data_IF_350400581109
#
_entry.id   IF_350400581109
#
_cell.length_a   1.000
_cell.length_b   1.000
_cell.length_c   1.000
_cell.angle_alpha   90.00
_cell.angle_beta   90.00
_cell.angle_gamma   90.00
#
_symmetry.space_group_name_H-M   'P 1'
#
loop_
_entity.id
_entity.type
_entity.pdbx_description
1 polymer ?
#
# COMPACT_ATOMS: atom_id res chain seq x y z
N UNK A 1 7.38 -18.33 2.00
CA UNK A 1 5.53 -18.95 1.86
C UNK A 1 5.06 -17.59 1.74
N UNK A 2 4.31 -17.71 0.69
CA UNK A 2 2.99 -16.59 0.58
C UNK A 2 1.80 -16.49 1.44
N UNK A 3 1.68 -15.62 2.35
CA UNK A 3 0.89 -15.62 3.30
C UNK A 3 0.34 -14.15 3.50
N UNK A 4 -1.43 -14.49 3.61
CA UNK A 4 -2.21 -13.25 3.17
C UNK A 4 -2.95 -13.32 4.89
N UNK A 5 -3.67 -12.31 4.98
CA UNK A 5 -4.57 -11.88 6.37
C UNK A 5 -6.13 -11.43 5.65
N UNK A 6 -6.70 -11.71 6.24
CA UNK A 6 -8.35 -11.02 6.24
C UNK A 6 -8.77 -10.82 7.29
N UNK A 7 -8.27 -9.97 7.62
CA UNK A 7 -8.83 -9.10 9.23
C UNK A 7 -10.39 -8.50 9.27
N UNK A 8 -10.86 -9.76 9.61
CA UNK A 8 -12.40 -10.07 9.51
C UNK A 8 -13.15 -9.93 11.04
N UNK A 9 -14.30 -9.43 11.49
CA UNK A 9 -14.53 -9.86 13.09
C UNK A 9 -15.91 -10.53 12.82
N UNK A 10 -16.92 -10.27 11.70
CA UNK A 10 -18.16 -10.81 11.22
C UNK A 10 -18.10 -11.76 10.05
N UNK A 11 -19.71 -12.31 10.35
CA UNK A 11 -19.90 -13.21 8.89
C UNK A 11 -19.95 -12.07 7.79
N UNK A 12 -20.50 -10.50 7.77
CA UNK A 12 -21.03 -10.22 6.99
C UNK A 12 -19.82 -9.35 6.26
N UNK A 13 -18.59 -9.13 7.36
CA UNK A 13 -17.40 -8.34 6.79
C UNK A 13 -16.78 -9.51 6.34
N UNK A 14 -16.35 -10.44 6.21
CA UNK A 14 -16.17 -11.98 5.66
C UNK A 14 -16.74 -11.62 4.28
N UNK A 15 -18.32 -11.90 4.35
CA UNK A 15 -19.02 -11.70 2.81
C UNK A 15 -18.53 -10.59 1.54
N UNK A 16 -18.53 -9.25 2.61
CA UNK A 16 -17.94 -8.34 1.59
C UNK A 16 -16.87 -8.43 1.11
N UNK A 17 -15.66 -8.71 1.88
CA UNK A 17 -14.55 -9.30 1.45
C UNK A 17 -13.76 -9.72 0.58
N UNK A 18 -14.74 -10.98 0.59
CA UNK A 18 -14.51 -12.08 -0.42
C UNK A 18 -15.51 -11.43 -1.58
N UNK A 19 -16.45 -10.75 -1.32
CA UNK A 19 -17.53 -10.43 -2.81
C UNK A 19 -16.36 -9.55 -3.63
N UNK A 20 -15.67 -9.00 -2.79
CA UNK A 20 -14.67 -7.69 -3.37
C UNK A 20 -13.29 -8.45 -3.84
N UNK A 21 -13.03 -9.30 -3.68
CA UNK A 21 -11.83 -10.62 -3.93
C UNK A 21 -11.95 -10.89 -5.43
N UNK A 22 -13.62 -11.27 -5.13
CA UNK A 22 -13.86 -12.03 -7.06
C UNK A 22 -14.42 -10.94 -7.60
N UNK A 23 -14.74 -9.37 -7.42
CA UNK A 23 -15.34 -8.79 -8.15
C UNK A 23 -14.19 -8.11 -8.78
N UNK A 24 -12.71 -7.68 -8.04
CA UNK A 24 -11.85 -7.89 -8.68
C UNK A 24 -10.90 -8.97 -9.85
N UNK A 25 -11.28 -9.74 -9.78
CA UNK A 25 -10.78 -10.83 -10.24
C UNK A 25 -11.86 -10.37 -12.00
N UNK A 26 -12.49 -9.98 -11.91
CA UNK A 26 -13.45 -9.19 -13.23
C UNK A 26 -13.25 -7.84 -13.68
N UNK A 27 -12.59 -6.94 -12.80
CA UNK A 27 -12.16 -5.68 -12.54
C UNK A 27 -11.57 -5.97 -14.47
N UNK A 28 -11.53 -4.16 -14.88
CA UNK A 28 -10.35 -3.94 -16.12
C UNK A 28 -9.01 -3.26 -14.81
N UNK A 29 -8.26 -3.13 -15.39
CA UNK A 29 -7.04 -2.76 -14.98
C UNK A 29 -6.70 -1.41 -15.27
N UNK A 30 -6.06 -0.41 -14.75
CA UNK A 30 -5.55 1.02 -14.98
C UNK A 30 -3.91 0.41 -14.98
N UNK A 31 -3.59 1.57 -15.59
CA UNK A 31 -2.43 1.40 -15.93
C UNK A 31 -1.59 2.63 -15.21
N UNK A 32 -2.09 3.36 -14.20
CA UNK A 32 -1.54 4.05 -12.79
C UNK A 32 -1.08 3.80 -12.04
N UNK A 33 -0.09 4.34 -11.77
CA UNK A 33 0.93 4.23 -10.59
C UNK A 33 1.10 5.46 -9.46
N UNK A 34 0.82 5.25 -8.30
CA UNK A 34 0.41 6.34 -7.61
C UNK A 34 1.89 6.25 -6.34
N UNK A 35 3.16 7.00 -6.67
CA UNK A 35 3.76 7.26 -5.49
C UNK A 35 3.38 8.63 -4.69
N UNK A 36 3.71 8.50 -3.51
CA UNK A 36 3.76 9.15 -1.98
C UNK A 36 4.86 9.53 -1.56
N UNK A 37 5.62 10.16 -0.95
CA UNK A 37 6.83 10.22 -0.36
C UNK A 37 6.19 11.73 0.56
N UNK A 38 6.74 11.39 2.13
CA UNK A 38 6.43 12.45 3.05
C UNK A 38 7.47 13.86 2.98
N UNK A 39 8.30 14.37 3.63
CA UNK A 39 9.17 15.42 3.36
C UNK A 39 10.32 14.45 4.17
N UNK A 40 11.28 14.88 3.30
CA UNK A 40 12.40 14.57 3.97
C UNK A 40 12.91 15.35 5.08
N UNK A 41 13.27 14.52 6.00
CA UNK A 41 13.76 14.59 7.19
C UNK A 41 15.45 13.55 7.89
N UNK A 42 15.49 12.57 8.58
CA UNK A 42 16.22 11.87 8.51
C UNK A 42 16.56 10.64 7.62
N UNK A 43 15.65 11.01 6.77
CA UNK A 43 16.02 9.92 5.47
C UNK A 43 15.45 10.44 4.28
N UNK A 44 15.62 10.50 3.30
CA UNK A 44 15.00 11.03 2.11
C UNK A 44 14.13 10.02 0.97
N UNK A 45 13.19 10.54 1.62
CA UNK A 45 11.78 9.53 1.23
C UNK A 45 11.61 10.20 -0.42
N UNK A 46 11.74 11.11 -0.94
CA UNK A 46 11.61 11.52 -2.43
C UNK A 46 12.59 10.88 -3.11
N UNK A 47 13.81 10.80 -2.48
CA UNK A 47 14.92 10.12 -3.44
C UNK A 47 14.26 8.51 -3.33
N UNK A 48 13.65 7.72 -2.40
CA UNK A 48 13.12 6.43 -2.76
C UNK A 48 12.37 6.33 -3.50
N UNK A 49 11.38 7.29 -4.13
CA UNK A 49 10.57 7.12 -4.83
C UNK A 49 10.98 7.26 -6.16
N UNK A 50 12.40 8.34 -6.15
CA UNK A 50 12.82 8.72 -7.55
C UNK A 50 13.45 7.38 -7.73
N UNK A 51 14.30 6.59 -7.19
CA UNK A 51 14.65 5.03 -7.45
C UNK A 51 13.29 4.05 -7.78
N UNK A 52 12.33 4.14 -7.14
CA UNK A 52 11.55 3.56 -7.58
C UNK A 52 10.57 3.70 -8.99
N UNK A 53 10.67 5.18 -8.92
CA UNK A 53 9.97 5.57 -10.60
C UNK A 53 10.64 4.66 -11.60
N UNK A 54 12.09 4.76 -11.33
CA UNK A 54 12.96 4.00 -12.40
C UNK A 54 12.75 2.69 -13.20
N UNK A 55 12.25 1.79 -11.70
CA UNK A 55 11.36 0.42 -11.99
C UNK A 55 10.48 0.38 -12.70
N UNK A 56 9.31 1.20 -12.95
CA UNK A 56 8.16 1.48 -13.17
C UNK A 56 8.40 1.92 -14.82
N UNK A 57 7.89 0.24 -15.39
CA UNK A 57 7.49 0.67 -17.21
C UNK A 57 7.24 1.62 -17.40
N UNK A 58 7.76 2.26 -18.61
CA UNK A 58 7.32 3.28 -19.77
C UNK A 58 5.84 3.37 -20.12
N UNK A 59 4.95 2.12 -19.70
CA UNK A 59 3.44 2.22 -20.76
C UNK A 59 2.60 2.49 -19.45
N UNK A 60 3.38 2.53 -17.81
CA UNK A 60 2.55 3.23 -17.02
C UNK A 60 2.68 4.54 -16.97
N UNK A 61 1.35 5.12 -16.62
CA UNK A 61 1.20 6.70 -16.17
C UNK A 61 1.49 6.91 -14.67
N UNK A 62 2.58 7.54 -14.17
CA UNK A 62 3.35 7.77 -13.03
C UNK A 62 2.89 8.75 -11.91
N UNK A 63 1.85 9.06 -11.25
CA UNK A 63 1.58 10.34 -10.46
C UNK A 63 2.73 9.93 -9.35
N UNK A 64 3.45 11.14 -9.23
CA UNK A 64 4.53 11.63 -8.28
C UNK A 64 4.48 12.04 -7.52
N UNK A 65 3.70 12.34 -5.89
CA UNK A 65 3.20 13.18 -4.82
C UNK A 65 4.64 13.16 -3.86
N UNK A 66 5.23 14.82 -3.73
CA UNK A 66 6.23 14.78 -3.12
C UNK A 66 6.05 15.83 -1.38
N UNK A 67 5.12 15.29 -0.82
CA UNK A 67 4.94 16.19 0.25
C UNK A 67 5.42 18.07 0.64
N UNK A 68 6.96 17.36 0.70
CA UNK A 68 7.81 18.30 1.01
C UNK A 68 8.07 19.35 0.14
N UNK A 69 7.10 19.04 -1.18
CA UNK A 69 7.31 20.06 -2.37
C UNK A 69 6.18 20.92 -2.57
N UNK A 70 5.20 20.16 -1.88
CA UNK A 70 3.75 20.61 -2.62
C UNK A 70 2.83 21.05 -1.46
N UNK A 71 3.08 20.95 -0.35
CA UNK A 71 2.65 21.07 1.15
C UNK A 71 1.55 19.84 1.43
N UNK A 72 1.37 20.55 2.91
CA UNK A 72 0.10 19.22 3.21
C UNK A 72 -1.03 19.55 2.44
N UNK A 73 -1.91 20.67 2.20
CA UNK A 73 -3.45 20.65 1.78
C UNK A 73 -3.02 20.17 0.34
N UNK A 74 -1.95 20.96 -0.73
CA UNK A 74 -2.18 19.98 -2.09
C UNK A 74 -1.73 18.92 -2.09
N UNK A 75 -0.54 17.99 -1.08
CA UNK A 75 -0.73 16.80 -1.02
C UNK A 75 -1.89 15.92 -0.75
N UNK A 76 -2.43 16.22 0.11
CA UNK A 76 -3.98 15.69 0.91
C UNK A 76 -5.14 15.31 -0.46
N UNK A 77 -5.09 16.89 -1.58
CA UNK A 77 -6.02 17.07 -2.29
C UNK A 77 -5.59 15.93 -3.77
N UNK A 78 -4.05 15.86 -4.34
CA UNK A 78 -3.80 15.38 -5.30
C UNK A 78 -3.73 13.80 -4.71
N UNK A 79 -3.47 13.24 -3.36
CA UNK A 79 -4.17 12.05 -2.78
C UNK A 79 -4.93 11.45 -2.90
N UNK A 80 -6.05 12.07 -2.52
CA UNK A 80 -7.76 11.50 -2.78
C UNK A 80 -8.00 11.93 -4.25
N UNK A 81 -7.46 12.63 -5.07
CA UNK A 81 -8.29 12.58 -6.54
C UNK A 81 -7.45 11.55 -6.95
N UNK A 82 -6.02 11.32 -6.88
CA UNK A 82 -5.29 10.15 -7.49
C UNK A 82 -5.68 8.40 -6.66
N UNK A 83 -5.98 8.36 -5.64
CA UNK A 83 -7.22 7.20 -5.29
C UNK A 83 -8.24 7.11 -6.28
N UNK A 84 -9.21 8.43 -5.56
CA UNK A 84 -10.52 8.21 -6.27
C UNK A 84 -10.46 7.83 -7.81
N UNK A 85 -9.08 8.33 -8.69
CA UNK A 85 -8.95 8.23 -10.07
C UNK A 85 -8.12 6.41 -10.22
N UNK A 86 -8.16 5.52 -9.34
CA UNK A 86 -8.04 3.96 -9.42
C UNK A 86 -6.74 3.78 -9.85
N UNK A 87 -5.68 4.43 -9.44
CA UNK A 87 -4.23 4.08 -9.28
C UNK A 87 -4.54 1.85 -8.81
N UNK A 88 -3.72 1.40 -9.87
CA UNK A 88 -3.58 0.31 -9.73
C UNK A 88 -2.58 -0.25 -8.62
N UNK A 89 -1.83 0.89 -8.41
CA UNK A 89 -0.81 0.29 -7.35
C UNK A 89 -0.42 2.09 -6.69
N UNK A 90 -0.29 1.74 -5.55
CA UNK A 90 -0.03 3.03 -4.55
C UNK A 90 0.89 2.40 -3.61
N UNK A 91 2.27 3.09 -3.30
CA UNK A 91 3.32 3.29 -2.91
C UNK A 91 3.24 4.34 -1.83
N UNK A 92 3.96 4.29 -0.77
CA UNK A 92 3.87 5.42 -0.03
C UNK A 92 5.39 4.78 1.10
N UNK A 93 6.37 6.25 0.85
CA UNK A 93 7.06 6.48 2.03
C UNK A 93 7.25 7.33 2.69
N UNK A 94 7.39 7.18 3.83
CA UNK A 94 7.72 7.80 4.80
C UNK A 94 7.06 7.79 6.62
N UNK A 95 6.72 8.87 7.45
CA UNK A 95 5.75 8.30 8.60
C UNK A 95 5.16 7.74 8.85
N UNK A 96 4.00 6.84 9.94
CA UNK A 96 2.94 6.93 9.60
C UNK A 96 3.01 6.33 10.98
N UNK A 97 1.59 6.42 11.25
CA UNK A 97 1.11 5.28 12.51
C UNK A 97 -0.21 4.38 12.28
N UNK A 98 -0.77 4.18 13.58
CA UNK A 98 -2.02 2.76 13.54
C UNK A 98 -2.81 3.39 12.99
N UNK A 99 -3.55 4.68 12.41
CA UNK A 99 -4.23 5.31 11.51
C UNK A 99 -4.15 6.11 10.78
N UNK A 100 -2.75 6.74 10.38
CA UNK A 100 -2.71 8.13 9.06
C UNK A 100 -1.27 7.93 9.02
N UNK A 101 -1.72 8.58 7.46
CA UNK A 101 0.08 9.07 7.09
C UNK A 101 0.25 9.97 7.33
N UNK A 102 1.97 10.58 7.36
CA UNK A 102 2.69 11.15 8.45
C UNK A 102 2.52 11.87 9.37
N UNK A 103 3.00 13.41 9.86
CA UNK A 103 2.40 13.74 11.27
C UNK A 103 1.20 14.81 10.51
N UNK A 104 0.97 15.19 9.18
CA UNK A 104 0.22 16.00 8.80
C UNK A 104 -0.88 15.22 8.16
N UNK A 105 -2.34 14.19 8.57
CA UNK A 105 -2.92 13.60 8.27
C UNK A 105 -3.44 13.81 6.29
N UNK A 106 -2.35 13.29 5.12
CA UNK A 106 -2.70 13.52 3.53
C UNK A 106 -4.08 12.55 3.48
N UNK A 107 -3.16 11.36 4.51
CA UNK A 107 -4.87 10.06 4.61
C UNK A 107 -5.08 9.41 5.95
N UNK A 108 -5.92 9.47 6.22
CA UNK A 108 -6.55 8.73 7.34
C UNK A 108 -7.05 7.29 7.02
N UNK A 109 -7.37 6.89 8.20
CA UNK A 109 -8.39 5.73 8.46
C UNK A 109 -9.75 5.60 8.12
N UNK A 110 -10.27 6.99 8.15
CA UNK A 110 -11.67 7.72 7.99
C UNK A 110 -12.20 8.05 6.13
N UNK A 111 -10.89 8.16 5.82
CA UNK A 111 -10.84 8.72 4.52
C UNK A 111 -11.05 7.50 3.90
N UNK A 112 -11.10 6.01 4.09
CA UNK A 112 -10.91 5.22 3.86
C UNK A 112 -12.49 4.60 2.96
N UNK A 113 -13.32 5.08 4.07
CA UNK A 113 -14.91 4.89 3.94
C UNK A 113 -15.33 5.41 2.52
N UNK A 114 -14.77 6.77 2.22
CA UNK A 114 -15.21 7.65 1.05
C UNK A 114 -14.42 7.45 -0.30
N UNK A 115 -13.77 6.80 -0.33
CA UNK A 115 -12.85 6.19 -1.15
C UNK A 115 -13.53 5.42 -2.33
N UNK A 116 -13.56 6.35 -3.75
CA UNK A 116 -14.76 6.16 -4.71
C UNK A 116 -14.19 5.10 -6.16
N UNK A 117 -13.16 4.56 -5.72
CA UNK A 117 -12.08 3.69 -7.00
C UNK A 117 -13.16 2.13 -6.51
N UNK A 118 -13.84 1.87 -6.41
CA UNK A 118 -14.96 0.41 -6.25
C UNK A 118 -14.68 0.05 -7.07
N UNK A 119 -14.47 0.70 -8.66
CA UNK A 119 -14.42 -0.32 -9.71
C UNK A 119 -12.86 -0.53 -10.26
N UNK A 120 -11.86 -0.04 -9.22
CA UNK A 120 -10.10 0.09 -9.69
C UNK A 120 -9.59 0.09 -8.24
N UNK A 121 -9.43 -1.03 -7.50
CA UNK A 121 -9.00 -1.65 -6.36
C UNK A 121 -7.53 -1.36 -6.58
N UNK A 122 -7.39 -0.70 -5.27
CA UNK A 122 -5.38 -0.78 -5.77
C UNK A 122 -4.55 -1.71 -4.55
N UNK A 123 -3.39 -2.15 -5.21
CA UNK A 123 -2.59 -2.46 -4.58
C UNK A 123 -2.07 -1.75 -3.60
N UNK A 124 -2.17 -1.06 -2.02
CA UNK A 124 -1.22 -0.56 -0.90
C UNK A 124 -0.13 -1.13 -0.99
N UNK A 125 1.13 -0.55 -0.71
CA UNK A 125 2.53 -0.95 -0.64
C UNK A 125 3.05 0.38 0.51
N UNK A 126 2.74 0.12 1.34
CA UNK A 126 3.27 1.34 3.05
C UNK A 126 4.12 0.83 3.35
N UNK A 127 5.53 1.72 3.20
CA UNK A 127 6.58 1.82 3.56
C UNK A 127 6.39 2.77 4.34
N UNK A 128 5.88 2.36 5.26
CA UNK A 128 6.15 3.33 6.84
C UNK A 128 5.47 2.55 7.82
N UNK A 129 5.86 2.53 9.55
CA UNK A 129 5.15 2.38 10.65
C UNK A 129 3.59 1.99 10.99
N UNK A 130 3.93 0.99 11.70
CA UNK A 130 2.42 0.79 12.34
C UNK A 130 1.09 0.69 11.25
N UNK A 131 1.07 1.50 10.07
CA UNK A 131 -0.26 1.04 9.28
C UNK A 131 -1.43 -0.34 9.44
N UNK A 132 -0.23 -1.53 9.79
CA UNK A 132 -0.22 -2.98 9.95
C UNK A 132 -0.83 -3.00 11.22
N UNK A 133 -1.05 -2.49 12.18
CA UNK A 133 -0.79 -2.77 13.83
C UNK A 133 -2.42 -3.30 13.86
N UNK A 134 -2.60 -4.69 13.68
CA UNK A 134 -3.81 -5.65 13.43
C UNK A 134 -3.79 -6.64 15.01
N UNK A 135 -2.74 -6.10 15.94
CA UNK A 135 -2.94 -6.94 17.14
C UNK A 135 -3.85 -6.20 18.28
N UNK A 136 -4.09 -4.87 17.94
CA UNK A 136 -5.14 -4.35 19.36
C UNK A 136 -6.20 -4.23 18.87
N UNK A 137 -7.56 -5.26 19.68
CA UNK A 137 -8.91 -5.60 18.69
C UNK A 137 -9.51 -3.69 19.26
N UNK A 138 -9.00 -3.22 19.78
CA UNK A 138 -9.99 -1.81 20.41
C UNK A 138 -9.28 -0.79 18.86
N UNK A 139 -8.61 -0.78 17.78
CA UNK A 139 -7.79 -0.24 17.11
C UNK A 139 -8.20 -0.87 15.57
N UNK A 140 -8.79 -0.40 14.06
CA UNK A 140 -8.68 -0.68 13.77
C UNK A 140 -7.59 0.03 12.76
N UNK A 141 -6.92 -0.52 12.09
CA UNK A 141 -5.40 -0.12 11.37
C UNK A 141 -5.83 0.59 9.88
N UNK A 142 -5.12 1.41 9.48
CA UNK A 142 -4.86 2.24 8.00
C UNK A 142 -5.11 0.88 7.78
N UNK A 143 -4.27 -0.77 7.30
CA UNK A 143 -4.36 -1.36 6.24
C UNK A 143 -5.91 -1.95 6.37
N UNK A 144 -6.44 -2.12 7.77
CA UNK A 144 -7.78 -2.76 7.96
C UNK A 144 -8.96 -1.86 7.28
N UNK A 145 -9.05 -0.61 7.83
CA UNK A 145 -10.20 0.70 7.05
C UNK A 145 -9.84 0.35 5.33
N UNK A 146 -8.75 0.32 4.66
CA UNK A 146 -8.67 0.19 3.71
C UNK A 146 -9.53 -0.70 2.79
N UNK A 147 -8.76 -2.03 3.17
CA UNK A 147 -8.93 -3.25 2.96
C UNK A 147 -10.62 -3.42 3.16
N UNK A 148 -10.92 -2.73 4.26
CA UNK A 148 -12.59 -3.28 4.62
C UNK A 148 -13.70 -2.43 3.75
N UNK A 149 -13.12 -1.22 3.52
CA UNK A 149 -13.86 0.01 3.03
C UNK A 149 -14.59 -0.48 0.86
N UNK A 150 -15.48 -0.04 0.91
CA UNK A 150 -16.09 -0.45 -0.59
C UNK A 150 -14.63 -0.38 -1.63
N UNK A 151 -14.28 0.61 -1.62
CA UNK A 151 -13.48 1.45 -2.85
C UNK A 151 -12.19 0.96 -1.63
N UNK A 152 -11.02 1.77 -2.03
CA UNK A 152 -9.30 1.69 -1.24
C UNK A 152 -8.77 0.42 -1.84
N UNK A 153 -9.12 -0.48 -1.04
CA UNK A 153 -7.60 -1.70 -1.51
C UNK A 153 -8.01 -2.76 -1.64
N UNK A 154 -7.91 -3.77 -2.74
CA UNK A 154 -7.85 -5.35 -2.85
C UNK A 154 -6.65 -5.87 -1.85
N UNK A 155 -5.57 -5.16 -1.62
CA UNK A 155 -4.79 -5.79 -0.64
C UNK A 155 -3.62 -4.48 -0.20
N UNK A 156 -3.43 -5.01 0.84
CA UNK A 156 -2.22 -3.77 1.91
C UNK A 156 -1.14 -4.47 2.19
N UNK A 157 0.02 -3.92 2.09
CA UNK A 157 1.67 -3.98 2.61
C UNK A 157 2.04 -3.57 3.26
N UNK A 158 2.07 -3.55 5.01
CA UNK A 158 2.15 -2.81 5.32
C UNK A 158 2.83 -3.68 7.19
N UNK A 159 3.72 -2.40 7.39
CA UNK A 159 4.75 -3.16 8.48
C UNK A 159 3.41 -2.97 10.18
N UNK A 160 3.48 -4.06 10.84
CA UNK A 160 2.76 -3.82 12.34
C UNK A 160 3.91 -2.98 13.44
N UNK A 161 5.13 -2.72 13.27
CA UNK A 161 6.33 -2.44 14.16
C UNK A 161 6.79 -0.91 13.44
N UNK A 162 7.42 -0.87 14.45
CA UNK A 162 8.32 0.47 14.42
C UNK A 162 9.56 -0.11 13.75
N UNK A 163 10.33 0.50 12.45
CA UNK A 163 11.20 0.23 11.94
C UNK A 163 12.16 1.34 11.07
N UNK A 164 13.35 1.21 10.95
CA UNK A 164 14.15 1.69 9.83
C UNK A 164 14.05 1.68 8.62
N UNK A 165 13.65 3.35 7.90
CA UNK A 165 13.25 3.15 6.72
C UNK A 165 13.94 2.89 5.72
N UNK A 166 15.59 2.78 5.58
CA UNK A 166 16.14 2.68 4.60
C UNK A 166 15.71 0.87 4.03
N UNK A 167 16.04 -0.59 5.11
CA UNK A 167 15.89 -1.55 4.86
C UNK A 167 13.84 -1.58 4.31
N UNK A 168 13.06 -0.66 4.42
CA UNK A 168 11.77 -1.01 3.72
C UNK A 168 12.12 -0.65 1.87
N UNK A 169 12.80 0.58 2.07
CA UNK A 169 12.96 0.31 0.57
C UNK A 169 13.57 -0.76 -0.26
N UNK A 170 14.12 -1.50 -0.10
CA UNK A 170 15.07 -2.72 -0.93
C UNK A 170 13.90 -3.51 -0.82
N UNK A 171 12.67 -3.43 0.07
CA UNK A 171 11.44 -4.29 0.03
C UNK A 171 10.78 -3.80 -0.74
N UNK A 172 10.65 -2.24 -1.06
CA UNK A 172 9.44 -1.58 -2.06
C UNK A 172 10.22 -1.54 -3.57
N UNK A 173 11.27 -1.94 -3.84
CA UNK A 173 12.25 -1.54 -4.88
C UNK A 173 11.99 -3.30 -5.48
N UNK A 174 12.10 -4.27 -4.54
CA UNK A 174 12.11 -5.90 -5.43
C UNK A 174 10.69 -6.18 -5.18
N UNK A 175 9.54 -5.86 -4.66
CA UNK A 175 8.00 -5.68 -4.96
C UNK A 175 7.80 -5.09 -6.33
N UNK A 176 8.46 -3.75 -6.52
CA UNK A 176 7.85 -3.52 -7.78
C UNK A 176 8.39 -4.00 -9.04
N UNK A 177 9.60 -4.60 -8.75
CA UNK A 177 10.49 -5.32 -9.74
C UNK A 177 9.51 -6.84 -10.14
N UNK A 178 9.35 -6.98 -9.12
CA UNK A 178 8.82 -8.46 -9.45
C UNK A 178 7.33 -8.27 -9.86
N UNK A 179 6.51 -7.58 -8.72
CA UNK A 179 5.11 -6.55 -9.89
C UNK A 179 5.08 -6.52 -11.29
N UNK A 180 6.14 -5.71 -11.81
CA UNK A 180 5.97 -5.24 -13.31
C UNK A 180 6.91 -6.33 -13.70
N UNK A 181 7.97 -6.81 -13.91
CA UNK A 181 8.74 -7.77 -14.51
C UNK A 181 8.79 -8.98 -13.88
N UNK A 182 8.04 -9.84 -12.97
CA UNK A 182 7.98 -11.46 -12.34
C UNK A 182 6.43 -11.69 -12.93
N UNK A 183 7.08 -12.45 -14.43
CA UNK A 183 5.70 -13.27 -14.67
C UNK A 183 5.11 -13.75 -14.16
N UNK A 184 3.54 -13.18 -14.12
CA UNK A 184 2.61 -13.91 -13.02
C UNK A 184 2.38 -14.24 -11.71
N UNK A 185 3.39 -13.84 -11.07
CA UNK A 185 3.31 -13.56 -9.75
C UNK A 185 2.16 -13.07 -9.04
N UNK A 186 2.03 -14.36 -7.82
CA UNK A 186 0.81 -13.36 -6.97
C UNK A 186 1.11 -12.60 -6.43
N UNK A 187 0.43 -11.65 -5.39
CA UNK A 187 0.54 -10.44 -4.42
C UNK A 187 1.72 -11.19 -3.35
N UNK A 188 1.02 -12.56 -2.76
CA UNK A 188 1.44 -13.46 -1.61
C UNK A 188 2.80 -14.04 -2.66
N UNK A 189 3.16 -13.92 -3.92
CA UNK A 189 4.73 -14.53 -3.65
C UNK A 189 5.48 -13.09 -4.05
N UNK A 190 5.36 -11.80 -4.34
CA UNK A 190 5.97 -10.62 -4.56
C UNK A 190 6.05 -10.58 -2.93
N UNK A 191 5.34 -10.45 -1.93
CA UNK A 191 5.60 -9.84 -1.01
C UNK A 191 6.66 -10.92 -0.08
N UNK A 192 6.43 -12.68 -0.43
CA UNK A 192 7.03 -13.42 -0.09
C UNK A 192 9.22 -12.99 -0.04
N UNK A 193 8.98 -12.85 -1.51
CA UNK A 193 10.53 -12.09 -2.65
C UNK A 193 10.96 -11.03 -1.96
N UNK A 194 9.83 -10.26 -1.95
CA UNK A 194 10.31 -8.65 -1.13
C UNK A 194 11.29 -8.83 -0.06
N UNK A 195 10.73 -9.57 0.68
CA UNK A 195 10.91 -9.49 2.50
C UNK A 195 12.34 -10.45 2.35
N UNK A 196 12.81 -10.78 1.39
CA UNK A 196 14.26 -11.55 1.26
C UNK A 196 15.21 -10.26 0.78
N UNK A 197 14.88 -9.46 0.31
CA UNK A 197 15.71 -8.18 0.04
C UNK A 197 16.51 -7.45 0.92
N UNK A 198 15.89 -7.76 1.92
CA UNK A 198 16.60 -6.97 3.11
C UNK A 198 17.05 -8.12 4.33
N UNK A 199 18.44 -7.85 4.81
CA UNK A 199 18.79 -8.70 6.19
C UNK A 199 18.26 -7.75 7.37
N UNK A 200 17.51 -6.86 7.56
CA UNK A 200 16.49 -6.28 8.87
C UNK A 200 15.84 -7.58 9.15
N UNK A 201 15.75 -8.21 10.96
CA UNK A 201 15.22 -9.08 10.84
C UNK A 201 14.10 -8.46 10.84
N UNK A 202 13.50 -6.88 11.85
CA UNK A 202 12.21 -6.67 12.34
C UNK A 202 11.59 -5.96 11.27
N UNK A 203 12.20 -5.59 10.24
CA UNK A 203 11.44 -5.31 8.95
C UNK A 203 11.14 -6.39 7.95
N UNK A 204 11.37 -7.61 8.22
CA UNK A 204 10.98 -9.17 7.39
C UNK A 204 9.88 -9.43 8.06
N UNK A 205 9.96 -9.35 9.47
CA UNK A 205 9.12 -10.17 10.46
C UNK A 205 7.51 -9.21 10.74
N UNK A 206 7.87 -7.53 10.57
CA UNK A 206 6.72 -7.04 10.80
C UNK A 206 5.81 -6.46 9.41
N UNK A 207 6.52 -7.11 8.24
CA UNK A 207 5.62 -6.56 6.89
C UNK A 207 4.62 -8.04 6.95
N UNK A 208 3.35 -7.21 6.85
CA UNK A 208 2.44 -8.32 6.80
C UNK A 208 1.47 -7.58 5.47
N UNK A 209 1.09 -8.93 4.47
CA UNK A 209 0.43 -8.79 3.76
C UNK A 209 -1.50 -8.89 4.02
N UNK A 210 -2.40 -7.61 3.74
CA UNK A 210 -3.53 -7.63 4.40
C UNK A 210 -4.31 -7.86 2.87
N UNK A 211 -5.11 -8.76 3.00
CA UNK A 211 -5.68 -9.31 1.64
C UNK A 211 -5.11 -11.10 1.15
N UNK A 212 -5.99 -11.01 -0.04
CA UNK A 212 -5.76 -12.75 -0.73
C UNK A 212 -4.36 -12.97 -1.05
N UNK A 213 -3.63 -13.58 -0.55
CA UNK A 213 -2.28 -13.96 -1.08
C UNK A 213 -1.98 -14.17 -2.75
N UNK A 214 -3.15 -15.10 -3.22
CA UNK A 214 -3.61 -15.68 -4.30
C UNK A 214 -3.98 -14.58 -5.54
N UNK A 215 -4.21 -13.16 -4.48
CA UNK A 215 -4.48 -12.30 -5.99
C UNK A 215 -3.53 -12.10 -7.08
N UNK A 216 -3.87 -12.27 -7.78
CA UNK A 216 -2.57 -11.36 -8.96
C UNK A 216 -3.16 -9.51 -9.43
N UNK A 217 -2.05 -9.19 -9.82
CA UNK A 217 -2.17 -7.86 -10.21
C UNK A 217 -3.15 -7.81 -11.64
N UNK A 218 -3.61 -7.17 -12.01
CA UNK A 218 -4.24 -6.70 -13.29
C UNK A 218 -3.59 -5.76 -14.17
#
# INVERSE_FOLDING_TARGET
MAIGRLPVRTAQETAALVSKIVGYDQSQPTNKVLLVADHNDVYNFEDANTQLKALIPANMQVTDIRRGQVGDSNARSQLLDALNAGATVVIYHGHGSTRLWTDAPILTAADAESLGNVQHLSLFVNMTCLNGYFQDPAVESMSEALLKAPGGAIAVWASTGLTEPFPQVMMSQEAIQQLFNGAGLTIGEVTARAKGATYAPDVQRTWILFGDPATKLK
#
